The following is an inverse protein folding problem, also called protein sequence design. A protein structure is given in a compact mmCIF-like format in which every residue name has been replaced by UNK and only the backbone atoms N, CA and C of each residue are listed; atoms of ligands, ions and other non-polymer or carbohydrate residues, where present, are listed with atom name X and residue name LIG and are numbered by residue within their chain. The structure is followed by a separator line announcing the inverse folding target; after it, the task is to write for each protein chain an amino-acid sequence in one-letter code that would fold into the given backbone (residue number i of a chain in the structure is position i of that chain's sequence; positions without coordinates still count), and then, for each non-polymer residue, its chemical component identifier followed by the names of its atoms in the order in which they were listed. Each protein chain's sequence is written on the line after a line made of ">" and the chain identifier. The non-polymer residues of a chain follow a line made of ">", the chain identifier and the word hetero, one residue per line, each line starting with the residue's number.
data_IF_167974349819
#
_entry.id   IF_167974349819
#
_cell.length_a   1.000
_cell.length_b   1.000
_cell.length_c   1.000
_cell.angle_alpha   90.00
_cell.angle_beta   90.00
_cell.angle_gamma   90.00
#
_symmetry.space_group_name_H-M   'P 1'
#
loop_
_entity.id
_entity.type
_entity.pdbx_description
1 polymer ?
#
# COMPACT_ATOMS: atom_id res chain seq x y z
N UNK A 1 -22.30 -11.38 -16.26
CA UNK A 1 -21.25 -10.10 -15.68
C UNK A 1 -21.11 -10.52 -14.23
N UNK A 2 -19.95 -12.02 -13.64
CA UNK A 2 -19.72 -12.29 -12.93
C UNK A 2 -18.95 -11.40 -11.72
N UNK A 3 -19.80 -11.19 -10.54
CA UNK A 3 -18.80 -10.09 -9.36
C UNK A 3 -17.81 -11.46 -8.80
N UNK A 4 -18.34 -12.90 -9.12
CA UNK A 4 -17.38 -13.81 -8.14
C UNK A 4 -16.02 -14.36 -8.74
N UNK A 5 -15.89 -13.65 -9.91
CA UNK A 5 -14.25 -13.28 -10.61
C UNK A 5 -13.49 -12.31 -10.06
N UNK A 6 -13.82 -10.96 -8.80
CA UNK A 6 -12.85 -10.08 -8.62
C UNK A 6 -12.77 -10.45 -7.34
N UNK A 7 -13.05 -11.76 -6.58
CA UNK A 7 -12.90 -11.84 -4.85
C UNK A 7 -11.63 -13.41 -4.70
N UNK A 8 -11.60 -14.03 -5.86
CA UNK A 8 -9.85 -14.38 -5.93
C UNK A 8 -9.04 -14.00 -5.59
N UNK A 9 -8.50 -12.91 -5.48
CA UNK A 9 -7.45 -11.90 -5.73
C UNK A 9 -7.18 -11.56 -4.69
N UNK A 10 -8.50 -11.69 -3.29
CA UNK A 10 -7.58 -10.62 -1.72
C UNK A 10 -7.09 -11.23 -1.39
N UNK A 11 -6.37 -12.50 -1.15
CA UNK A 11 -4.78 -12.59 -0.73
C UNK A 11 -4.04 -11.64 -1.20
N UNK A 12 -4.46 -10.18 -1.28
CA UNK A 12 -3.11 -9.48 -1.82
C UNK A 12 -2.27 -9.08 -1.14
N UNK A 13 -1.02 -9.35 -0.56
CA UNK A 13 -0.02 -9.05 0.18
C UNK A 13 0.31 -7.26 0.17
N UNK A 14 0.09 -6.99 -1.11
CA UNK A 14 0.53 -5.65 -1.91
C UNK A 14 -1.08 -4.70 -1.12
N UNK A 15 -2.01 -4.89 -0.89
CA UNK A 15 -3.45 -4.35 -0.60
C UNK A 15 -2.90 -3.69 1.54
N UNK A 16 -2.33 -5.05 1.55
CA UNK A 16 -1.73 -4.84 3.03
C UNK A 16 -0.60 -3.62 3.13
N UNK A 17 0.26 -3.72 2.71
CA UNK A 17 1.61 -3.59 2.78
C UNK A 17 1.23 -1.62 2.24
N UNK A 18 0.18 -1.80 1.25
CA UNK A 18 -0.46 -0.30 0.98
C UNK A 18 -0.89 0.43 2.14
N UNK A 19 -2.00 -0.40 2.41
CA UNK A 19 -2.50 0.13 3.82
C UNK A 19 -1.42 0.94 5.06
N UNK A 20 -0.36 -0.52 5.47
CA UNK A 20 1.01 -0.08 6.32
C UNK A 20 0.93 0.89 5.96
N UNK A 21 1.67 1.25 4.62
CA UNK A 21 2.72 2.32 3.99
C UNK A 21 1.99 3.99 4.49
N UNK A 22 0.23 3.94 4.52
CA UNK A 22 -0.22 5.04 4.65
C UNK A 22 -0.36 5.27 5.96
N UNK A 23 -0.61 4.56 7.20
CA UNK A 23 -0.82 4.38 8.35
C UNK A 23 0.80 4.44 9.00
N UNK A 24 2.15 4.06 8.24
CA UNK A 24 3.78 4.72 9.28
C UNK A 24 3.08 6.02 8.59
N UNK A 25 2.96 6.27 7.27
CA UNK A 25 3.21 7.90 7.07
C UNK A 25 2.51 8.68 7.94
N UNK A 26 1.33 8.15 8.52
CA UNK A 26 0.40 9.07 8.90
C UNK A 26 1.21 9.24 10.54
N UNK A 27 1.93 8.26 11.17
CA UNK A 27 2.85 8.02 12.12
C UNK A 27 3.80 8.74 12.20
N UNK A 28 4.35 9.69 10.80
CA UNK A 28 5.52 10.58 10.86
C UNK A 28 6.63 10.15 10.14
N UNK A 29 6.72 8.73 9.72
CA UNK A 29 7.74 7.89 9.34
C UNK A 29 8.20 8.59 7.60
N UNK A 30 9.31 8.23 7.48
CA UNK A 30 9.89 9.10 6.25
C UNK A 30 9.70 8.02 5.35
N UNK A 31 9.56 8.49 3.88
CA UNK A 31 9.12 7.02 2.98
C UNK A 31 9.78 5.82 3.13
N UNK A 32 11.68 6.44 2.36
CA UNK A 32 12.48 6.11 2.93
C UNK A 32 12.30 4.57 4.32
N UNK A 33 12.40 4.78 5.28
CA UNK A 33 12.02 4.13 6.40
C UNK A 33 11.06 3.08 6.30
N UNK A 34 10.12 3.54 5.80
CA UNK A 34 8.70 2.66 5.11
C UNK A 34 8.74 1.56 4.17
N UNK A 35 9.51 1.76 3.08
CA UNK A 35 10.17 1.04 2.23
C UNK A 35 10.86 0.04 2.55
N UNK A 36 11.93 0.40 3.78
CA UNK A 36 12.90 -0.64 4.38
C UNK A 36 11.92 -1.62 5.09
N UNK A 37 11.25 -1.15 5.89
CA UNK A 37 10.82 -1.63 7.07
C UNK A 37 9.51 -2.73 5.89
N UNK A 38 8.88 -2.25 5.14
CA UNK A 38 7.86 -3.32 4.03
C UNK A 38 8.56 -3.99 2.95
N UNK A 39 10.13 -3.83 2.92
CA UNK A 39 11.13 -4.68 1.87
C UNK A 39 10.43 -4.15 0.22
N UNK A 40 9.80 -3.32 0.49
CA UNK A 40 9.28 -2.75 -1.19
C UNK A 40 10.11 -1.21 -1.76
N UNK A 41 10.07 -1.39 -2.96
CA UNK A 41 11.15 -0.31 -3.24
C UNK A 41 9.56 1.24 -2.83
N UNK A 42 10.43 2.69 -2.73
CA UNK A 42 10.05 3.86 -2.74
C UNK A 42 8.97 3.96 -3.11
N UNK A 43 9.27 4.41 -4.62
CA UNK A 43 7.79 4.34 -5.67
C UNK A 43 6.80 3.83 -5.80
N UNK A 44 6.41 2.06 -4.90
CA UNK A 44 5.26 1.57 -4.11
C UNK A 44 4.93 2.35 -3.70
N UNK A 45 5.65 2.58 -2.37
CA UNK A 45 5.19 4.05 -0.88
C UNK A 45 4.74 4.85 -1.60
N UNK A 46 5.48 5.67 -2.43
CA UNK A 46 5.09 7.09 -2.73
C UNK A 46 3.75 6.94 -3.86
N UNK A 47 3.46 5.48 -4.77
CA UNK A 47 2.20 5.60 -5.57
C UNK A 47 0.73 5.10 -4.03
N UNK A 48 1.54 4.15 -3.15
CA UNK A 48 0.38 3.70 -2.23
C UNK A 48 -0.30 5.65 -1.62
N UNK A 49 0.63 6.28 -0.80
CA UNK A 49 0.73 7.23 -0.40
C UNK A 49 -0.25 8.09 -1.49
N UNK A 50 -0.08 8.30 -2.65
CA UNK A 50 -0.67 9.39 -3.91
C UNK A 50 -2.18 8.89 -3.83
N UNK A 51 -2.33 7.20 -4.09
CA UNK A 51 -3.38 6.99 -4.33
C UNK A 51 -4.36 6.72 -3.17
N UNK A 52 -4.07 7.52 -1.72
CA UNK A 52 -4.88 7.37 -0.82
C UNK A 52 -5.19 8.67 -0.35
N UNK A 53 -4.40 9.60 -0.92
CA UNK A 53 -4.31 11.22 -1.17
C UNK A 53 -5.54 12.12 -2.10
N UNK A 54 -5.14 11.32 -3.15
CA UNK A 54 -6.16 11.53 -4.58
C UNK A 54 -7.58 11.06 -3.85
N UNK A 55 -7.57 10.26 -3.15
CA UNK A 55 -8.77 9.47 -3.18
C UNK A 55 -10.17 10.42 -1.83
#
# INVERSE_FOLDING_TARGET
>A
MDLEALDDTSRNGRVRDRIKAVLLRSEGWLTTMIAQALRLHETTICRAIDDYVSK
#
